data_IF_864685257901
#
_entry.id   IF_864685257901
#
_cell.length_a   1.000
_cell.length_b   1.000
_cell.length_c   1.000
_cell.angle_alpha   90.00
_cell.angle_beta   90.00
_cell.angle_gamma   90.00
#
_symmetry.space_group_name_H-M   'P 1'
#
loop_
_entity.id
_entity.type
_entity.pdbx_description
1 polymer ?
#
# COMPACT_ATOMS: atom_id res chain seq x y z
N UNK A 1 -16.73 4.35 -12.25
CA UNK A 1 -15.97 4.25 -13.20
C UNK A 1 -14.43 4.91 -13.00
N UNK A 2 -13.60 4.16 -12.47
CA UNK A 2 -12.18 4.54 -12.13
C UNK A 2 -11.80 4.85 -13.27
N UNK A 3 -11.62 6.63 -14.04
CA UNK A 3 -10.85 7.22 -14.77
C UNK A 3 -9.41 6.69 -14.42
N UNK A 4 -8.72 5.87 -15.09
CA UNK A 4 -7.30 5.97 -15.02
C UNK A 4 -6.56 7.07 -15.96
N UNK A 5 -6.82 8.06 -16.78
CA UNK A 5 -6.97 8.69 -17.42
C UNK A 5 -6.56 10.40 -17.11
N UNK A 6 -5.17 10.30 -16.14
CA UNK A 6 -4.76 11.00 -15.96
C UNK A 6 -4.57 12.51 -16.27
N UNK A 7 -4.92 12.48 -17.77
CA UNK A 7 -4.63 13.53 -18.57
C UNK A 7 -6.28 14.69 -18.74
N UNK A 8 -7.17 13.43 -18.68
CA UNK A 8 -8.80 14.45 -18.23
C UNK A 8 -8.73 15.50 -16.62
N UNK A 9 -7.57 15.23 -16.54
CA UNK A 9 -8.24 16.48 -15.46
C UNK A 9 -7.72 17.97 -15.72
N UNK A 10 -7.40 18.18 -16.81
CA UNK A 10 -7.09 19.62 -17.76
C UNK A 10 -8.67 19.76 -18.05
N UNK A 11 -9.77 18.60 -19.26
CA UNK A 11 -11.43 18.69 -19.16
C UNK A 11 -12.27 18.76 -17.51
N UNK A 12 -11.65 18.11 -16.74
CA UNK A 12 -12.31 18.80 -15.91
C UNK A 12 -12.19 19.93 -15.25
N UNK A 13 -10.75 20.65 -15.29
CA UNK A 13 -10.42 21.85 -14.86
C UNK A 13 -11.96 22.93 -16.01
N UNK A 14 -11.57 22.70 -17.26
CA UNK A 14 -12.25 23.45 -18.40
C UNK A 14 -13.92 23.34 -17.78
N UNK A 15 -14.77 22.03 -17.40
CA UNK A 15 -15.84 21.71 -16.83
C UNK A 15 -15.94 22.61 -15.50
N UNK A 16 -15.30 22.80 -14.92
CA UNK A 16 -15.66 23.40 -13.72
C UNK A 16 -15.89 24.86 -14.13
N UNK A 17 -14.82 25.31 -14.41
CA UNK A 17 -14.79 26.65 -15.33
C UNK A 17 -16.03 26.89 -16.15
N UNK A 18 -16.46 26.62 -16.69
CA UNK A 18 -17.84 26.46 -17.94
C UNK A 18 -18.87 26.24 -16.67
N UNK A 19 -19.27 25.85 -15.62
CA UNK A 19 -20.17 25.73 -14.42
C UNK A 19 -19.69 27.12 -13.66
N UNK A 20 -18.92 27.59 -13.90
CA UNK A 20 -18.40 28.53 -12.94
C UNK A 20 -18.50 28.62 -11.44
N UNK A 21 -18.08 27.46 -11.63
CA UNK A 21 -17.01 26.66 -9.69
C UNK A 21 -16.30 27.74 -9.71
N UNK A 22 -15.96 28.30 -8.14
CA UNK A 22 -14.90 29.23 -8.26
C UNK A 22 -13.76 28.56 -7.55
N UNK A 23 -12.68 28.48 -8.72
CA UNK A 23 -11.20 27.63 -7.87
C UNK A 23 -10.37 29.26 -6.72
N UNK A 24 -11.00 29.63 -6.04
CA UNK A 24 -10.18 30.88 -5.29
C UNK A 24 -9.87 30.46 -4.26
N UNK A 25 -9.61 31.23 -3.07
CA UNK A 25 -9.24 31.10 -1.61
C UNK A 25 -10.41 30.80 -0.73
N UNK A 26 -11.74 30.94 -1.47
CA UNK A 26 -12.75 30.23 -1.16
C UNK A 26 -12.93 28.68 -0.95
N UNK A 27 -12.46 28.10 -1.77
CA UNK A 27 -11.92 26.73 -2.33
C UNK A 27 -11.33 25.40 -1.66
N UNK A 28 -11.39 24.48 -1.50
CA UNK A 28 -10.29 23.86 -1.06
C UNK A 28 -10.02 22.37 -1.65
N UNK A 29 -8.87 22.17 -2.24
CA UNK A 29 -9.14 20.83 -2.78
C UNK A 29 -7.98 19.92 -2.43
N UNK A 30 -8.77 18.04 -1.91
CA UNK A 30 -8.12 17.28 -1.15
C UNK A 30 -7.77 16.02 -2.30
N UNK A 31 -6.76 16.02 -2.15
CA UNK A 31 -5.77 15.27 -2.89
C UNK A 31 -4.98 13.58 -2.80
N UNK A 32 -5.93 12.54 -3.07
CA UNK A 32 -5.46 11.36 -2.98
C UNK A 32 -3.89 11.04 -2.94
N UNK A 33 -2.95 10.91 -1.94
CA UNK A 33 -2.15 10.24 -1.82
C UNK A 33 -1.23 9.19 -2.65
N UNK A 34 -1.83 8.21 -2.20
CA UNK A 34 -1.37 6.57 -2.58
C UNK A 34 -2.12 6.06 -3.95
N UNK A 35 -1.35 6.30 -4.99
CA UNK A 35 -2.14 5.92 -6.20
C UNK A 35 -2.62 6.49 -6.99
N UNK A 36 -2.51 7.73 -6.78
CA UNK A 36 -3.06 9.02 -7.40
C UNK A 36 -1.82 9.92 -7.28
N UNK A 37 -1.14 10.72 -6.25
CA UNK A 37 -0.40 11.74 -6.51
C UNK A 37 1.16 11.00 -7.07
N UNK A 38 1.59 9.76 -5.48
CA UNK A 38 2.35 8.81 -5.56
C UNK A 38 1.91 7.66 -6.47
N UNK A 39 2.43 7.31 -7.11
CA UNK A 39 2.44 6.20 -8.19
C UNK A 39 1.07 5.30 -8.69
N UNK A 40 0.58 6.82 -9.57
CA UNK A 40 -1.03 6.60 -10.17
C UNK A 40 -1.44 5.25 -10.63
N UNK A 41 -2.24 4.87 -10.45
CA UNK A 41 -2.91 3.76 -10.75
C UNK A 41 -2.95 3.80 -12.17
N UNK A 42 -2.71 2.43 -13.00
CA UNK A 42 -2.72 2.26 -14.43
C UNK A 42 -1.50 2.72 -14.95
N UNK A 43 -0.45 3.33 -13.92
CA UNK A 43 0.71 4.16 -14.94
C UNK A 43 2.11 3.15 -13.83
N UNK A 44 1.94 3.35 -12.74
CA UNK A 44 3.27 3.19 -11.51
C UNK A 44 2.42 2.88 -10.30
N UNK A 45 1.49 2.09 -9.84
CA UNK A 45 0.88 1.82 -8.98
C UNK A 45 1.08 0.58 -8.42
N UNK A 46 2.02 -0.44 -9.89
CA UNK A 46 2.43 -1.57 -9.12
C UNK A 46 3.74 -1.46 -8.84
N UNK A 47 4.22 -0.56 -8.54
CA UNK A 47 5.64 -0.19 -7.97
C UNK A 47 5.37 -0.26 -6.30
N UNK A 48 4.11 0.16 -5.63
CA UNK A 48 3.53 1.21 -4.65
C UNK A 48 3.09 -0.22 -4.03
N UNK A 49 2.64 -1.57 -5.35
CA UNK A 49 2.47 -2.93 -4.21
C UNK A 49 3.64 -3.77 -4.47
N UNK A 50 4.63 -3.38 -5.26
CA UNK A 50 5.93 -4.29 -5.22
C UNK A 50 6.26 -4.30 -3.54
N UNK A 51 6.64 -2.56 -3.20
CA UNK A 51 7.06 -2.08 -2.24
C UNK A 51 6.35 -2.70 -0.77
N UNK A 52 4.99 -2.93 -1.03
CA UNK A 52 4.19 -4.10 0.06
C UNK A 52 4.82 -5.21 0.06
N UNK A 53 4.50 -6.15 -1.12
CA UNK A 53 4.75 -7.52 -1.46
C UNK A 53 6.52 -7.64 -0.74
N UNK A 54 7.42 -7.20 -0.84
CA UNK A 54 8.41 -7.14 -0.37
C UNK A 54 8.79 -7.08 0.98
N UNK A 55 7.55 -5.62 1.39
CA UNK A 55 8.10 -5.85 2.91
C UNK A 55 7.40 -6.91 3.92
N UNK A 56 5.96 -7.55 3.02
CA UNK A 56 5.63 -8.86 3.81
C UNK A 56 6.90 -10.06 3.54
N UNK A 57 7.31 -9.86 2.55
CA UNK A 57 8.34 -11.28 1.90
C UNK A 57 9.41 -11.40 3.19
N UNK A 58 10.08 -9.52 3.60
CA UNK A 58 11.05 -9.42 4.48
C UNK A 58 10.90 -9.98 5.96
N UNK A 59 9.35 -9.61 6.42
CA UNK A 59 8.89 -10.08 7.68
C UNK A 59 9.26 -11.66 7.47
N UNK A 60 8.48 -12.33 6.59
CA UNK A 60 8.09 -13.51 6.48
C UNK A 60 9.87 -14.03 6.76
N UNK A 61 10.82 -13.45 5.73
CA UNK A 61 12.03 -14.24 5.73
C UNK A 61 12.66 -14.31 7.10
N UNK A 62 12.97 -12.93 7.47
CA UNK A 62 13.24 -12.92 9.17
C UNK A 62 12.92 -13.79 10.00
N UNK A 63 11.33 -14.28 9.74
CA UNK A 63 11.02 -15.01 11.11
C UNK A 63 11.22 -16.43 10.49
N UNK A 64 11.14 -16.92 9.22
CA UNK A 64 11.47 -18.13 9.13
C UNK A 64 12.78 -18.46 8.54
N UNK A 65 13.48 -17.46 7.88
CA UNK A 65 15.04 -17.68 7.79
C UNK A 65 15.03 -19.02 6.30
N UNK A 66 15.89 -19.45 6.30
CA UNK A 66 16.37 -20.94 5.52
C UNK A 66 14.13 -21.81 5.22
N UNK A 67 14.21 -21.77 5.63
CA UNK A 67 12.46 -22.32 6.02
C UNK A 67 11.21 -21.45 5.19
N UNK A 68 11.56 -20.51 4.36
CA UNK A 68 10.78 -19.34 3.81
C UNK A 68 11.22 -20.20 2.42
N UNK A 69 9.80 -20.57 1.72
CA UNK A 69 9.30 -20.70 0.24
C UNK A 69 9.11 -19.51 -0.29
N UNK A 70 9.54 -19.03 -0.99
CA UNK A 70 9.21 -17.51 -1.63
C UNK A 70 8.30 -17.50 -2.91
N UNK A 71 8.30 -19.07 -3.85
CA UNK A 71 7.09 -18.86 -4.95
C UNK A 71 5.95 -19.57 -3.93
N UNK A 72 5.96 -20.24 -3.07
CA UNK A 72 4.62 -20.99 -2.21
C UNK A 72 4.17 -19.41 -1.69
N UNK A 73 4.68 -18.37 -0.81
CA UNK A 73 4.68 -17.49 -0.93
C UNK A 73 3.92 -16.37 -1.56
N UNK A 74 4.46 -16.17 -2.28
CA UNK A 74 4.08 -15.39 -4.03
C UNK A 74 2.42 -16.09 -4.42
N UNK A 75 2.42 -17.14 -4.38
CA UNK A 75 1.76 -18.03 -5.11
C UNK A 75 -0.21 -17.61 -3.99
N UNK A 76 0.50 -18.08 -2.73
CA UNK A 76 -0.77 -17.19 -1.17
C UNK A 76 -1.62 -16.08 -1.52
N UNK A 77 -0.02 -15.05 -1.81
CA UNK A 77 -0.78 -13.75 -2.00
C UNK A 77 -1.21 -13.38 -3.58
N UNK A 78 -1.10 -13.72 -3.97
CA UNK A 78 -1.68 -13.62 -5.77
C UNK A 78 -2.90 -14.16 -5.48
N UNK A 79 -3.67 -15.14 -5.12
CA UNK A 79 -4.35 -15.62 -5.25
C UNK A 79 -5.49 -14.81 -4.21
N UNK A 80 -5.13 -14.43 -2.53
CA UNK A 80 -6.00 -14.07 -2.24
C UNK A 80 -6.13 -12.67 -1.82
N UNK A 81 -4.88 -11.92 -2.94
CA UNK A 81 -5.43 -10.38 -3.28
C UNK A 81 -6.33 -10.60 -4.19
N UNK A 82 -6.80 -11.19 -4.95
CA UNK A 82 -8.62 -11.57 -5.69
C UNK A 82 -9.47 -10.87 -4.85
N UNK A 83 -10.75 -10.07 -5.95
CA UNK A 83 -11.70 -9.46 -5.26
C UNK A 83 -12.43 -10.27 -4.60
N UNK A 84 -12.08 -12.16 -5.01
CA UNK A 84 -13.08 -12.73 -4.75
C UNK A 84 -13.14 -13.18 -3.42
N UNK A 85 -11.86 -12.67 -2.56
CA UNK A 85 -11.59 -13.13 -1.51
C UNK A 85 -11.52 -12.14 -0.30
N UNK A 86 -12.05 -10.88 -1.11
CA UNK A 86 -12.52 -9.63 0.05
C UNK A 86 -13.40 -9.84 1.00
N UNK A 87 -14.19 -10.26 0.81
CA UNK A 87 -15.26 -11.13 2.25
C UNK A 87 -14.53 -11.87 3.11
N UNK A 88 -13.57 -12.39 3.12
CA UNK A 88 -12.66 -13.11 3.59
C UNK A 88 -11.38 -12.17 4.70
N UNK A 89 -10.44 -11.75 3.46
CA UNK A 89 -9.69 -10.46 3.88
C UNK A 89 -10.12 -9.21 4.35
N UNK A 90 -10.96 -8.85 4.19
CA UNK A 90 -11.83 -7.49 4.65
C UNK A 90 -11.08 -6.34 3.51
N UNK A 91 -10.38 -6.88 2.44
CA UNK A 91 -9.49 -6.01 1.56
C UNK A 91 -8.20 -5.08 2.49
N UNK A 92 -7.97 -6.03 3.61
CA UNK A 92 -7.21 -5.48 4.50
C UNK A 92 -5.87 -6.22 4.07
N UNK A 93 -4.95 -5.31 3.62
CA UNK A 93 -3.37 -6.03 3.99
C UNK A 93 -2.80 -6.35 5.16
N UNK A 94 -2.60 -6.33 6.21
CA UNK A 94 -2.34 -6.50 7.07
C UNK A 94 -2.80 -8.31 7.33
N UNK A 95 -4.97 -8.86 7.19
CA UNK A 95 -5.14 -9.82 7.01
C UNK A 95 -4.60 -10.27 6.24
N UNK A 96 -4.15 -9.96 5.29
CA UNK A 96 -3.39 -10.85 3.15
C UNK A 96 -1.94 -11.06 4.07
N UNK A 97 -1.30 -10.16 4.65
CA UNK A 97 0.22 -10.48 4.96
C UNK A 97 0.10 -11.56 6.09
N UNK A 98 -0.92 -11.84 7.08
CA UNK A 98 -0.37 -12.48 8.09
C UNK A 98 -1.15 -14.03 8.01
N UNK A 99 -2.56 -13.84 7.11
CA UNK A 99 -2.69 -15.25 6.09
C UNK A 99 -1.73 -15.96 5.76
N UNK A 100 -0.81 -14.72 4.67
CA UNK A 100 0.36 -15.70 3.57
C UNK A 100 1.45 -16.19 5.13
N UNK A 101 1.38 -15.65 5.72
CA UNK A 101 3.25 -16.06 6.73
C UNK A 101 2.24 -17.07 7.53
N UNK A 102 0.60 -17.09 7.95
CA UNK A 102 0.96 -18.65 8.82
C UNK A 102 0.72 -19.46 7.55
N UNK A 103 0.09 -19.37 6.44
CA UNK A 103 0.09 -20.41 5.20
C UNK A 103 1.29 -21.03 5.04
N UNK A 104 2.46 -19.54 4.86
CA UNK A 104 3.55 -20.62 4.87
C UNK A 104 5.18 -20.83 5.60
N UNK A 105 4.48 -20.55 6.96
CA UNK A 105 4.86 -21.52 8.02
C UNK A 105 4.80 -22.68 8.02
N UNK A 106 3.34 -23.44 7.69
CA UNK A 106 2.71 -24.58 7.77
C UNK A 106 1.78 -24.45 8.62
N UNK A 107 1.29 -23.32 9.50
CA UNK A 107 0.16 -23.36 10.14
C UNK A 107 -1.33 -23.91 9.77
N UNK A 108 -1.27 -23.05 8.34
CA UNK A 108 -2.71 -23.75 7.67
C UNK A 108 -2.01 -24.11 6.61
N UNK A 109 -2.54 -25.00 5.72
CA UNK A 109 -2.54 -25.14 4.27
C UNK A 109 -2.81 -24.78 3.51
N UNK A 110 -2.38 -24.10 2.51
CA UNK A 110 -2.80 -23.61 1.13
C UNK A 110 -4.05 -24.48 0.43
N UNK A 111 -4.18 -25.65 0.34
CA UNK A 111 -5.00 -26.37 -0.55
C UNK A 111 -6.12 -26.44 0.61
N UNK A 112 -5.73 -26.65 1.79
CA UNK A 112 -6.83 -26.81 3.07
C UNK A 112 -7.56 -25.56 3.19
N UNK A 113 -6.76 -24.26 2.94
CA UNK A 113 -7.38 -22.59 3.25
C UNK A 113 -8.35 -21.88 1.94
N UNK A 114 -8.13 -23.05 1.24
CA UNK A 114 -9.16 -22.57 -0.21
C UNK A 114 -10.15 -23.83 -0.02
N UNK A 115 -10.13 -24.92 0.16
CA UNK A 115 -10.99 -26.08 0.87
C UNK A 115 -12.45 -25.14 1.56
N UNK A 116 -11.79 -24.69 3.10
CA UNK A 116 -12.55 -24.52 3.88
C UNK A 116 -12.86 -22.87 3.61
N UNK A 117 -12.65 -22.18 3.05
CA UNK A 117 -13.53 -20.94 2.45
C UNK A 117 -14.20 -21.51 1.38
N UNK A 118 -14.29 -22.32 0.76
CA UNK A 118 -15.20 -22.84 -0.67
C UNK A 118 -16.23 -23.62 0.70
N UNK A 119 -16.18 -24.22 1.14
CA UNK A 119 -17.10 -24.59 2.08
C UNK A 119 -17.96 -23.85 3.41
N UNK A 120 -17.13 -22.65 3.42
CA UNK A 120 -17.61 -21.98 4.05
C UNK A 120 -17.46 -22.19 5.52
N UNK A 121 -16.32 -23.07 5.86
CA UNK A 121 -16.01 -23.25 7.30
C UNK A 121 -15.29 -22.50 8.01
N UNK A 122 -14.89 -21.77 7.12
CA UNK A 122 -13.91 -20.22 7.24
C UNK A 122 -14.93 -19.03 6.58
N UNK A 123 -15.17 -17.70 7.24
CA UNK A 123 -15.96 -17.20 6.71
C UNK A 123 -15.42 -15.64 6.89
N UNK A 124 -14.19 -15.31 7.79
CA UNK A 124 -13.70 -14.32 8.34
C UNK A 124 -12.33 -14.03 8.39
N UNK A 125 -11.56 -13.25 8.73
CA UNK A 125 -10.46 -13.31 9.18
C UNK A 125 -10.11 -13.40 10.45
N UNK A 126 -11.78 -13.30 11.08
CA UNK A 126 -11.77 -13.92 12.75
C UNK A 126 -11.77 -15.31 12.89
N UNK A 127 -12.16 -16.02 12.08
CA UNK A 127 -12.56 -17.16 12.08
C UNK A 127 -10.84 -18.08 11.91
N UNK A 128 -9.89 -17.43 11.16
CA UNK A 128 -9.03 -17.78 10.77
C UNK A 128 -7.59 -17.91 11.55
N UNK A 129 -7.60 -16.78 11.90
CA UNK A 129 -6.30 -16.34 13.09
C UNK A 129 -7.36 -16.95 14.28
N UNK A 130 -8.42 -17.05 14.89
CA UNK A 130 -8.56 -18.26 15.95
C UNK A 130 -8.10 -19.88 15.77
N UNK A 131 -8.63 -20.09 14.43
CA UNK A 131 -7.56 -21.58 14.08
C UNK A 131 -6.54 -21.44 13.89
N UNK A 132 -5.67 -20.84 13.27
CA UNK A 132 -4.40 -20.63 13.63
C UNK A 132 -3.80 -20.66 15.35
N UNK A 133 -4.63 -20.05 16.12
CA UNK A 133 -4.04 -19.93 17.51
C UNK A 133 -4.52 -21.40 18.17
N UNK A 134 -5.63 -21.70 17.48
CA UNK A 134 -5.98 -23.59 18.22
C UNK A 134 -4.84 -24.39 17.56
N UNK A 135 -4.70 -24.20 16.96
CA UNK A 135 -3.64 -24.65 16.13
C UNK A 135 -2.11 -24.92 16.77
N UNK A 136 -1.85 -24.32 17.15
CA UNK A 136 -0.85 -23.71 17.73
C UNK A 136 0.49 -23.03 16.69
N UNK A 137 0.88 -21.85 17.15
CA UNK A 137 1.90 -21.33 16.06
C UNK A 137 3.51 -21.70 16.60
N UNK A 138 4.10 -22.00 15.55
CA UNK A 138 5.41 -22.78 15.77
C UNK A 138 6.49 -21.25 16.27
N UNK A 139 7.24 -21.52 17.38
CA UNK A 139 7.96 -20.47 17.63
C UNK A 139 8.54 -19.45 17.44
N UNK A 140 8.80 -19.52 15.94
CA UNK A 140 9.52 -18.43 15.26
C UNK A 140 8.70 -17.82 14.61
N UNK A 141 7.35 -18.34 14.37
CA UNK A 141 6.45 -17.09 14.08
C UNK A 141 5.49 -16.83 15.41
N UNK A 142 5.56 -17.39 16.83
CA UNK A 142 5.00 -16.66 18.39
C UNK A 142 4.78 -15.31 18.20
N UNK A 143 6.16 -14.65 18.16
CA UNK A 143 6.14 -12.81 17.86
C UNK A 143 5.53 -12.31 17.50
N UNK A 144 5.12 -12.49 16.12
CA UNK A 144 4.29 -11.85 14.59
C UNK A 144 3.02 -12.87 15.34
N UNK A 145 1.97 -13.64 15.38
CA UNK A 145 1.05 -14.22 16.05
C UNK A 145 0.40 -12.81 17.22
N UNK A 146 1.35 -13.30 17.89
CA UNK A 146 0.99 -12.18 19.16
C UNK A 146 0.93 -10.84 18.87
N UNK A 147 1.66 -9.77 17.97
CA UNK A 147 1.67 -9.11 17.75
C UNK A 147 0.19 -8.64 17.19
N UNK A 148 -0.57 -9.67 16.20
CA UNK A 148 -1.65 -9.40 15.18
C UNK A 148 -2.93 -9.95 16.12
N UNK A 149 -2.51 -11.05 16.42
CA UNK A 149 -3.74 -11.08 17.16
C UNK A 149 -3.84 -10.17 18.93
N UNK A 150 -2.91 -10.04 19.13
CA UNK A 150 -3.57 -8.78 20.33
C UNK A 150 -4.01 -7.59 19.52
N UNK A 151 -3.50 -6.86 18.58
CA UNK A 151 -4.09 -5.91 17.85
C UNK A 151 -5.45 -6.06 17.21
N UNK A 152 -5.82 -7.16 16.30
CA UNK A 152 -6.66 -7.96 16.60
C UNK A 152 -8.00 -7.77 17.38
N UNK A 153 -7.85 -8.49 18.67
CA UNK A 153 -8.51 -8.51 19.89
C UNK A 153 -9.15 -7.37 20.40
N UNK A 154 -7.98 -6.18 20.31
CA UNK A 154 -8.16 -4.54 20.59
C UNK A 154 -8.41 -3.80 19.61
N UNK A 155 -9.42 -4.37 18.59
CA UNK A 155 -10.43 -3.79 17.29
C UNK A 155 -9.13 -2.72 16.24
N UNK A 156 -7.83 -3.17 16.54
CA UNK A 156 -6.71 -2.23 15.69
C UNK A 156 -6.85 -2.63 14.28
N UNK A 157 -7.50 -1.47 13.16
CA UNK A 157 -7.76 -1.95 11.61
C UNK A 157 -6.45 -2.16 10.95
N UNK A 158 -5.52 -2.22 11.68
CA UNK A 158 -3.75 -1.90 11.36
C UNK A 158 -3.16 -3.42 11.92
N UNK A 159 -3.57 -4.42 12.75
CA UNK A 159 -2.91 -5.26 13.99
C UNK A 159 -1.02 -5.90 13.70
N UNK A 160 -1.13 -5.67 12.55
CA UNK A 160 0.50 -6.19 12.13
C UNK A 160 1.53 -5.16 11.49
N UNK A 161 1.76 -4.26 12.87
CA UNK A 161 2.83 -2.84 12.87
C UNK A 161 3.96 -2.98 12.38
N UNK A 162 4.12 -4.44 12.68
CA UNK A 162 5.96 -4.61 12.16
C UNK A 162 6.05 -4.75 10.91
N UNK A 163 5.07 -5.54 10.14
CA UNK A 163 5.10 -4.84 8.60
C UNK A 163 4.81 -3.95 8.44
N UNK A 164 4.15 -2.99 8.70
CA UNK A 164 3.48 -1.72 8.05
C UNK A 164 4.80 -1.06 8.54
N UNK A 165 5.64 -0.79 9.25
CA UNK A 165 6.79 -0.26 9.29
C UNK A 165 8.00 -0.80 8.24
N UNK A 166 8.04 -2.10 7.97
CA UNK A 166 8.91 -2.43 6.63
C UNK A 166 8.16 -2.13 5.43
N UNK A 167 6.85 -2.08 5.30
CA UNK A 167 5.75 -1.34 4.02
C UNK A 167 6.69 -0.13 4.25
N UNK A 168 6.43 0.86 4.91
CA UNK A 168 7.37 2.25 5.16
C UNK A 168 8.97 2.31 4.23
N UNK A 169 9.45 1.25 4.87
CA UNK A 169 11.36 1.09 4.61
C UNK A 169 10.99 1.21 3.50
N UNK A 170 10.44 -0.01 2.50
CA UNK A 170 10.39 -0.78 1.53
C UNK A 170 9.82 0.40 0.32
N UNK A 171 8.86 1.06 0.72
CA UNK A 171 8.19 2.07 -0.38
C UNK A 171 9.66 3.54 -0.19
N UNK A 172 10.15 3.86 0.82
CA UNK A 172 11.35 4.70 0.63
C UNK A 172 12.11 4.41 0.03
N UNK A 173 12.42 2.85 -0.16
CA UNK A 173 14.05 2.41 -0.75
C UNK A 173 13.60 2.66 -2.27
N UNK A 174 12.07 2.82 -2.91
CA UNK A 174 11.69 3.05 -3.92
C UNK A 174 11.62 4.03 -4.64
N UNK A 175 11.87 5.25 -3.98
CA UNK A 175 11.40 6.57 -4.16
C UNK A 175 13.05 7.44 -4.37
N UNK A 176 12.99 7.76 -5.67
CA UNK A 176 14.01 8.19 -6.07
C UNK A 176 15.90 7.98 -5.88
N UNK A 177 15.53 6.74 -6.40
CA UNK A 177 16.94 5.43 -5.78
C UNK A 177 17.71 5.37 -7.22
N UNK A 178 16.84 5.58 -8.35
CA UNK A 178 17.78 5.25 -9.60
C UNK A 178 18.37 6.70 -10.24
N UNK A 179 19.46 6.53 -10.86
CA UNK A 179 19.76 8.09 -11.44
C UNK A 179 18.93 8.88 -11.95
N UNK A 180 19.47 10.10 -12.45
CA UNK A 180 18.22 11.02 -13.30
C UNK A 180 18.37 10.84 -14.85
N UNK A 181 19.60 9.89 -15.31
CA UNK A 181 19.16 9.72 -17.21
C UNK A 181 18.92 8.41 -17.00
N UNK A 182 18.32 7.73 -16.01
CA UNK A 182 17.40 6.39 -16.45
C UNK A 182 16.03 7.05 -17.16
N UNK A 183 16.16 6.20 -18.05
CA UNK A 183 14.54 6.27 -19.34
C UNK A 183 13.44 6.08 -18.35
N UNK A 184 12.01 7.09 -18.87
CA UNK A 184 11.07 6.84 -18.38
C UNK A 184 10.34 5.62 -18.04
N UNK A 185 10.46 4.72 -18.88
CA UNK A 185 9.69 3.48 -18.60
C UNK A 185 10.51 2.72 -17.39
N UNK A 186 11.87 2.69 -17.41
CA UNK A 186 12.36 1.91 -16.29
C UNK A 186 12.36 2.92 -15.43
N UNK A 187 11.86 3.80 -15.14
CA UNK A 187 11.67 4.99 -13.86
C UNK A 187 10.09 4.06 -13.45
N UNK A 188 9.06 4.40 -14.65
CA UNK A 188 7.67 3.89 -14.31
C UNK A 188 7.61 2.19 -13.64
N UNK A 189 8.46 1.90 -13.78
CA UNK A 189 8.92 0.01 -13.88
C UNK A 189 9.44 0.17 -12.11
N UNK A 190 10.03 1.01 -11.82
CA UNK A 190 11.28 0.55 -10.80
C UNK A 190 10.79 1.29 -9.52
N UNK A 191 10.62 2.69 -9.99
CA UNK A 191 10.45 3.62 -8.76
C UNK A 191 9.17 4.30 -8.64
N UNK A 192 8.97 4.58 -7.60
CA UNK A 192 7.73 5.51 -6.91
C UNK A 192 8.08 6.82 -7.18
N UNK A 193 6.93 6.73 -8.69
CA UNK A 193 7.09 8.97 -9.10
C UNK A 193 5.85 9.57 -8.35
N UNK A 194 5.88 10.37 -8.50
CA UNK A 194 4.98 12.03 -8.65
C UNK A 194 4.45 11.66 -9.55
N UNK A 195 2.92 12.24 -9.87
CA UNK A 195 2.06 11.44 -11.05
C UNK A 195 2.07 13.62 -11.52
N UNK A 196 2.79 13.53 -12.91
CA UNK A 196 3.23 15.02 -13.21
C UNK A 196 1.95 15.71 -13.62
N UNK A 197 0.51 15.44 -14.23
CA UNK A 197 -0.79 15.73 -13.93
C UNK A 197 -1.25 16.45 -13.26
N UNK A 198 -1.13 15.52 -11.69
CA UNK A 198 -1.43 15.76 -10.15
C UNK A 198 -1.12 16.60 -9.44
N UNK A 199 0.68 17.31 -10.44
CA UNK A 199 1.41 17.96 -9.54
C UNK A 199 0.89 19.22 -10.40
N UNK A 200 0.61 19.62 -11.58
CA UNK A 200 0.63 20.77 -12.04
C UNK A 200 -0.55 21.14 -11.95
N UNK A 201 -2.16 20.36 -11.74
CA UNK A 201 -2.98 20.84 -11.10
C UNK A 201 -3.11 21.11 -9.94
N UNK A 202 -1.94 20.65 -8.80
CA UNK A 202 -2.02 21.35 -7.87
C UNK A 202 -1.48 22.96 -7.85
N UNK A 203 -0.65 22.28 -8.58
CA UNK A 203 0.40 24.45 -8.76
C UNK A 203 -0.66 24.79 -9.41
N UNK A 204 -1.64 24.98 -9.87
CA UNK A 204 -2.40 25.93 -10.77
C UNK A 204 -3.53 25.98 -9.60
N UNK A 205 -4.23 25.23 -9.20
CA UNK A 205 -5.10 25.31 -7.93
C UNK A 205 -4.23 26.26 -6.73
N UNK A 206 -3.26 26.15 -6.19
CA UNK A 206 -2.55 26.80 -5.23
C UNK A 206 -2.27 27.95 -6.18
N UNK A 207 -1.48 28.21 -7.55
CA UNK A 207 -1.94 29.87 -7.64
C UNK A 207 -2.88 30.66 -7.79
N UNK A 208 -4.13 30.05 -7.81
CA UNK A 208 -5.29 30.79 -7.86
C UNK A 208 -5.86 30.71 -6.20
N UNK A 209 -4.98 30.27 -5.41
CA UNK A 209 -5.24 30.50 -3.47
C UNK A 209 -5.81 29.36 -2.99
N UNK A 210 -6.32 28.50 -4.60
CA UNK A 210 -7.31 26.50 -3.13
C UNK A 210 -6.24 26.41 -2.19
N UNK A 211 -6.79 26.24 -0.81
CA UNK A 211 -6.45 25.59 -0.45
C UNK A 211 -5.99 24.36 -0.29
N UNK A 212 -4.99 23.55 -0.51
CA UNK A 212 -4.47 21.74 -0.50
C UNK A 212 -4.36 20.65 0.30
N UNK A 213 -5.13 20.21 0.30
CA UNK A 213 -4.86 19.41 1.53
C UNK A 213 -4.24 17.78 1.06
N UNK A 214 -3.22 16.91 0.91
CA UNK A 214 -3.01 15.51 0.65
C UNK A 214 -3.61 15.04 1.91
N UNK A 215 -4.10 13.73 1.38
CA UNK A 215 -4.63 12.65 2.35
C UNK A 215 -4.59 11.32 1.87
N UNK A 216 -4.21 10.56 2.74
CA UNK A 216 -3.38 9.13 2.93
C UNK A 216 -4.12 8.85 3.62
N UNK A 217 -5.14 6.94 3.38
CA UNK A 217 -5.34 5.96 3.80
C UNK A 217 -4.09 5.28 4.50
N UNK A 218 -3.32 5.38 4.18
CA UNK A 218 -2.19 4.47 4.98
C UNK A 218 -1.83 4.95 6.65
N UNK A 219 -2.01 3.49 7.14
CA UNK A 219 -1.57 3.83 8.81
C UNK A 219 -0.28 4.71 8.69
N UNK A 220 -0.23 4.99 10.12
CA UNK A 220 1.05 5.82 10.85
C UNK A 220 2.05 5.25 10.33
N UNK A 221 2.11 3.85 10.38
CA UNK A 221 3.43 3.01 10.64
C UNK A 221 4.05 2.98 9.12
N UNK A 222 3.05 3.00 8.10
CA UNK A 222 3.51 2.44 6.88
C UNK A 222 3.99 4.26 6.43
N UNK A 223 3.42 4.93 6.78
CA UNK A 223 3.97 6.84 6.15
C UNK A 223 4.75 7.74 7.06
N UNK A 224 4.96 7.45 8.37
CA UNK A 224 5.91 8.42 9.81
C UNK A 224 6.77 7.34 9.63
N UNK A 225 8.29 7.28 9.66
CA UNK A 225 9.66 6.88 9.96
C UNK A 225 9.10 6.09 11.94
N UNK A 226 9.86 4.97 12.00
CA UNK A 226 9.88 5.02 13.37
C UNK A 226 10.59 5.79 14.07
N UNK A 227 10.33 6.07 15.32
CA UNK A 227 11.37 7.10 16.46
C UNK A 227 13.01 7.19 16.61
N UNK A 228 13.72 5.53 15.79
CA UNK A 228 14.41 5.00 15.55
C UNK A 228 15.39 5.79 13.95
N UNK A 229 13.94 5.07 12.95
CA UNK A 229 14.64 5.29 11.73
C UNK A 229 14.65 7.17 11.45
N UNK A 230 13.39 8.37 12.29
CA UNK A 230 13.86 9.51 12.49
C UNK A 230 14.62 10.41 12.93
N UNK A 231 15.06 9.44 14.09
CA UNK A 231 17.00 9.32 14.41
C UNK A 231 17.96 9.14 13.30
N UNK A 232 17.92 8.87 12.52
CA UNK A 232 18.33 8.33 11.60
C UNK A 232 18.55 8.80 10.03
N UNK A 233 17.55 10.06 10.34
CA UNK A 233 17.63 10.92 9.04
C UNK A 233 15.98 10.55 7.80
N UNK A 234 15.46 9.90 8.20
CA UNK A 234 14.51 9.27 7.70
C UNK A 234 13.26 10.22 8.26
N UNK A 235 12.84 10.29 6.73
CA UNK A 235 11.15 11.25 6.51
C UNK A 235 10.32 10.43 6.47
N UNK A 236 8.86 11.25 6.77
CA UNK A 236 7.82 10.87 6.46
C UNK A 236 7.27 10.83 4.77
N UNK A 237 6.48 10.40 4.10
CA UNK A 237 6.27 9.60 2.71
C UNK A 237 6.48 11.13 2.26
N UNK A 238 5.45 12.03 2.47
CA UNK A 238 5.12 13.04 2.26
C UNK A 238 5.95 14.32 1.87
N UNK A 239 7.08 13.96 2.87
CA UNK A 239 8.21 14.52 2.70
C UNK A 239 9.84 14.01 1.56
N UNK A 240 9.65 12.50 1.21
CA UNK A 240 11.02 12.11 0.65
C UNK A 240 10.96 12.64 -0.77
N UNK A 241 12.07 13.01 -1.12
CA UNK A 241 11.89 13.23 -2.98
C UNK A 241 11.55 12.15 -3.63
N UNK A 242 10.97 12.38 -4.66
CA UNK A 242 10.44 11.59 -5.67
C UNK A 242 10.49 12.45 -7.41
N UNK A 243 10.98 11.97 -8.46
CA UNK A 243 10.86 12.27 -9.64
C UNK A 243 9.37 12.48 -10.16
N UNK A 244 9.46 13.22 -11.18
CA UNK A 244 8.16 13.85 -11.17
C UNK A 244 7.70 13.15 -12.90
N UNK A 245 6.91 12.49 -13.13
CA UNK A 245 6.49 11.84 -14.42
C UNK A 245 5.08 12.14 -14.90
N UNK A 246 5.07 11.92 -16.09
CA UNK A 246 3.85 11.84 -16.75
C UNK A 246 3.58 13.06 -17.79
N UNK A 247 3.04 13.63 -18.27
CA UNK A 247 2.58 14.47 -19.48
C UNK A 247 2.09 15.64 -18.48
N UNK A 248 2.75 17.02 -19.24
CA UNK A 248 2.31 18.11 -18.89
C UNK A 248 0.95 18.34 -18.97
N UNK A 249 -0.13 19.39 -18.24
CA UNK A 249 -1.26 20.05 -18.52
C UNK A 249 -0.80 21.13 -18.89
N UNK A 250 -1.46 22.17 -19.66
CA UNK A 250 -1.10 23.55 -20.06
C UNK A 250 -3.01 23.53 -19.48
N UNK A 251 -2.65 24.23 -18.21
CA UNK A 251 -3.87 25.05 -17.42
C UNK A 251 -4.16 26.29 -17.34
#
# INVERSE_FOLDING_TARGET
MYANRWGALADFLEHLEREGFPLDEGTAAIVDLDKTAFGARGRNSHVVDSARVAAVRRTVEEALGDAFAEEAFQSVYDELNRPLYHHFTADNQDYLAYICLMVAGGVYGFSELLEDLKARRLRSFADFIEACNRRGVPKELAPIHREVYVGFKRDDPTPFKSFRHREYEETVKRMDHLPDEVGEKRLLAEEIVLTREVVDLCRFLKGNGVLLFGLTDKPDEASLPSPELARAGFLPLHRVSMKIIGVHLAL
#
